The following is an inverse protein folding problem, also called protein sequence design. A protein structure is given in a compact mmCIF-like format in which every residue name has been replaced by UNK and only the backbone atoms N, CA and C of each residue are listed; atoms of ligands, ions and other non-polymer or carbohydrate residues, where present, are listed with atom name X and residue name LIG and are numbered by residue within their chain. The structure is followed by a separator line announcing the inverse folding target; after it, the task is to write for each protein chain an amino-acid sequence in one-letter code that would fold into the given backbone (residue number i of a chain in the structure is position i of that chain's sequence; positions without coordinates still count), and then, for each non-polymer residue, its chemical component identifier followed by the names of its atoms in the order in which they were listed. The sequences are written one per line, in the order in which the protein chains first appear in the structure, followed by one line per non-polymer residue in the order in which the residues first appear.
data_IF_548758959343
#
_entry.id   IF_548758959343
#
_cell.length_a   1.000
_cell.length_b   1.000
_cell.length_c   1.000
_cell.angle_alpha   90.00
_cell.angle_beta   90.00
_cell.angle_gamma   90.00
#
_symmetry.space_group_name_H-M   'P 1'
#
loop_
_entity.id
_entity.type
_entity.pdbx_description
1 polymer ?
#
# COMPACT_ATOMS: atom_id res chain seq x y z
N UNK A 1 -19.57 -0.41 -8.28
CA UNK A 1 -18.37 -0.72 -8.49
C UNK A 1 -17.61 0.97 -9.19
N UNK A 2 -16.61 0.77 -8.15
CA UNK A 2 -16.20 2.10 -8.00
C UNK A 2 -14.77 1.68 -9.31
N UNK A 3 -13.56 2.44 -10.03
CA UNK A 3 -12.65 1.93 -10.64
C UNK A 3 -11.94 1.47 -9.55
N UNK A 4 -11.32 1.81 -8.32
CA UNK A 4 -10.50 0.66 -7.41
C UNK A 4 -10.82 -0.75 -7.52
N UNK A 5 -12.36 -0.57 -7.16
CA UNK A 5 -13.07 -2.41 -6.89
C UNK A 5 -13.05 -2.69 -8.29
N UNK A 6 -13.22 -2.28 -8.99
CA UNK A 6 -13.02 -2.87 -10.56
C UNK A 6 -11.53 -3.44 -10.98
N UNK A 7 -11.07 -2.43 -10.76
CA UNK A 7 -9.05 -2.93 -11.04
C UNK A 7 -9.15 -4.07 -10.04
N UNK A 8 -9.24 -4.30 -8.53
CA UNK A 8 -9.01 -5.12 -7.66
C UNK A 8 -10.01 -6.28 -8.55
N UNK A 9 -10.86 -6.56 -8.58
CA UNK A 9 -11.33 -7.63 -9.59
C UNK A 9 -10.72 -8.39 -10.62
N UNK A 10 -10.27 -7.07 -11.80
CA UNK A 10 -9.69 -7.80 -12.95
C UNK A 10 -8.12 -8.20 -12.24
N UNK A 11 -7.53 -7.99 -11.06
CA UNK A 11 -6.00 -8.02 -10.45
C UNK A 11 -6.18 -9.36 -9.67
N UNK A 12 -7.66 -9.72 -9.36
CA UNK A 12 -7.55 -10.82 -8.24
C UNK A 12 -8.36 -12.29 -8.83
N UNK A 13 -7.94 -13.22 -8.50
CA UNK A 13 -9.35 -14.37 -8.85
C UNK A 13 -10.30 -14.62 -8.51
N UNK A 14 -11.55 -15.28 -8.88
CA UNK A 14 -12.97 -15.76 -8.56
C UNK A 14 -12.73 -16.07 -7.17
N UNK A 15 -11.84 -16.56 -6.57
CA UNK A 15 -11.43 -17.18 -5.57
C UNK A 15 -10.87 -16.06 -4.62
N UNK A 16 -10.73 -14.91 -4.70
CA UNK A 16 -10.12 -14.28 -4.07
C UNK A 16 -8.25 -14.03 -3.83
N UNK A 17 -7.88 -14.93 -4.54
CA UNK A 17 -6.39 -14.75 -4.04
C UNK A 17 -5.66 -13.48 -5.43
N UNK A 18 -4.98 -12.98 -5.00
CA UNK A 18 -4.13 -11.78 -5.96
C UNK A 18 -3.35 -13.06 -7.23
N UNK A 19 -3.57 -12.38 -7.74
CA UNK A 19 -2.44 -12.94 -9.23
C UNK A 19 -0.71 -13.21 -8.62
N UNK A 20 -0.72 -13.97 -8.55
CA UNK A 20 1.05 -14.43 -8.21
C UNK A 20 1.90 -13.23 -9.19
N UNK A 21 2.73 -12.11 -8.32
CA UNK A 21 2.89 -11.34 -9.32
C UNK A 21 2.29 -10.41 -9.82
N UNK A 22 1.36 -10.15 -9.78
CA UNK A 22 0.11 -9.09 -10.10
C UNK A 22 0.11 -7.71 -8.68
N UNK A 23 0.47 -6.82 -9.07
CA UNK A 23 -0.10 -5.90 -7.84
C UNK A 23 -1.95 -5.67 -7.90
N UNK A 24 -2.23 -5.99 -7.06
CA UNK A 24 -3.72 -5.69 -6.07
C UNK A 24 -3.97 -4.06 -6.09
N UNK A 25 -4.88 -3.60 -6.32
CA UNK A 25 -4.75 -2.50 -5.70
C UNK A 25 -5.87 -1.96 -4.71
N UNK A 26 -4.88 -1.25 -3.46
CA UNK A 26 -5.73 -0.92 -2.30
C UNK A 26 -7.05 0.00 -2.63
N UNK A 27 -8.11 -0.82 -1.79
CA UNK A 27 -9.50 0.30 -1.97
C UNK A 27 -9.48 1.10 -0.62
N UNK A 28 -9.96 2.22 -0.26
CA UNK A 28 -10.43 2.55 1.18
C UNK A 28 -12.23 2.10 0.74
N UNK A 29 -12.70 2.76 2.33
CA UNK A 29 -14.08 2.22 2.71
C UNK A 29 -15.13 2.97 1.34
N UNK A 30 -14.87 4.03 0.89
CA UNK A 30 -15.98 4.41 0.10
C UNK A 30 -15.59 3.92 -1.93
N UNK A 31 -14.46 2.84 -1.89
CA UNK A 31 -14.13 2.29 -2.79
C UNK A 31 -13.10 3.10 -3.49
N UNK A 32 -12.57 4.25 -3.43
CA UNK A 32 -11.65 5.07 -3.93
C UNK A 32 -9.96 4.38 -3.92
N UNK A 33 -9.79 4.26 -4.30
CA UNK A 33 -7.55 4.17 -4.79
C UNK A 33 -7.37 4.93 -3.27
N UNK A 34 -6.70 3.64 -2.36
CA UNK A 34 -5.77 4.58 -1.17
C UNK A 34 -4.39 5.56 -1.97
N UNK A 35 -4.18 6.07 -1.45
CA UNK A 35 -3.46 7.15 -2.33
C UNK A 35 -1.52 6.14 -1.77
N UNK A 36 -1.49 5.82 -0.91
CA UNK A 36 -0.62 4.27 -1.07
C UNK A 36 -0.67 3.45 -1.44
N UNK A 37 0.26 3.20 -1.99
CA UNK A 37 -0.13 1.63 -3.34
C UNK A 37 1.03 0.53 -3.15
N UNK A 38 0.99 -0.37 -1.95
CA UNK A 38 2.05 -1.99 -1.87
C UNK A 38 2.54 -2.85 -2.77
N UNK A 39 2.91 -2.74 -3.74
CA UNK A 39 3.15 -4.11 -4.09
C UNK A 39 3.73 -5.43 -3.27
N UNK A 40 3.36 -6.35 -2.65
CA UNK A 40 3.75 -7.40 -1.79
C UNK A 40 4.45 -8.00 -2.37
N UNK A 41 4.76 -8.57 -4.02
CA UNK A 41 5.56 -9.44 -4.36
C UNK A 41 7.02 -8.59 -4.71
N UNK A 42 6.65 -7.13 -4.62
CA UNK A 42 8.33 -6.75 -5.08
C UNK A 42 8.75 -5.99 -3.81
N UNK A 43 7.66 -5.63 -3.10
CA UNK A 43 7.67 -4.63 -1.50
C UNK A 43 7.90 -3.26 -2.00
N UNK A 44 7.69 -2.75 -3.61
CA UNK A 44 8.15 -1.42 -3.38
C UNK A 44 6.35 -0.79 -3.24
N UNK A 45 6.30 0.15 -2.83
CA UNK A 45 5.33 1.13 -2.29
C UNK A 45 5.98 2.68 -3.60
N UNK A 46 4.13 2.98 -3.59
CA UNK A 46 4.30 4.18 -4.48
C UNK A 46 2.59 4.83 -4.40
N UNK A 47 2.85 6.59 -4.46
CA UNK A 47 1.29 6.88 -4.45
C UNK A 47 0.87 6.91 -5.77
N UNK A 48 -0.39 6.88 -5.50
CA UNK A 48 -1.09 6.84 -6.70
C UNK A 48 -2.70 7.70 -6.66
N UNK A 49 -3.01 8.48 -7.66
CA UNK A 49 -3.86 9.49 -7.70
C UNK A 49 -5.34 8.69 -7.53
N UNK A 50 -6.51 9.23 -7.69
CA UNK A 50 -8.27 8.96 -7.46
C UNK A 50 -8.40 8.04 -8.66
N UNK A 51 -7.00 8.08 -9.82
CA UNK A 51 -7.79 7.11 -10.84
C UNK A 51 -6.51 5.79 -10.77
N UNK A 52 -6.28 5.76 -9.45
CA UNK A 52 -4.91 4.31 -9.21
C UNK A 52 -3.63 4.75 -10.37
N UNK A 53 -3.41 6.06 -10.82
CA UNK A 53 -2.03 6.32 -11.54
C UNK A 53 -1.25 6.90 -10.80
N UNK A 54 0.51 5.74 -10.91
CA UNK A 54 1.88 5.83 -10.25
C UNK A 54 2.00 7.14 -10.26
N UNK A 55 1.60 8.49 -9.41
CA UNK A 55 2.88 9.45 -9.63
C UNK A 55 4.40 9.19 -9.24
N UNK A 56 4.93 9.84 -10.30
CA UNK A 56 6.42 9.59 -10.88
C UNK A 56 7.03 10.45 -9.65
N UNK A 57 8.25 9.52 -9.45
CA UNK A 57 9.32 9.65 -8.26
C UNK A 57 8.78 9.60 -6.99
N UNK A 58 7.56 9.04 -6.66
CA UNK A 58 7.08 8.45 -5.20
C UNK A 58 7.15 6.87 -5.39
N UNK A 59 7.98 6.00 -5.64
CA UNK A 59 8.21 4.55 -5.37
C UNK A 59 9.47 4.86 -5.04
N UNK A 60 9.11 3.59 -3.61
CA UNK A 60 9.75 3.78 -2.57
C UNK A 60 10.31 1.96 -2.46
N UNK A 61 11.22 1.85 -2.53
CA UNK A 61 12.18 0.40 -2.26
C UNK A 61 11.64 -0.23 -1.31
N UNK A 62 11.97 -1.43 -1.28
CA UNK A 62 11.55 -2.17 0.15
C UNK A 62 12.17 -1.99 1.29
N UNK A 63 11.54 -1.94 2.16
CA UNK A 63 11.99 -1.65 3.90
C UNK A 63 12.04 0.18 3.98
N UNK A 64 11.71 0.86 2.90
CA UNK A 64 11.62 2.10 3.07
C UNK A 64 10.58 2.75 3.92
N UNK A 65 10.69 3.82 5.03
CA UNK A 65 9.54 4.37 5.60
C UNK A 65 8.46 4.74 4.82
N UNK A 66 6.96 4.27 4.55
CA UNK A 66 5.94 4.73 4.07
C UNK A 66 6.11 6.15 4.16
N UNK A 67 5.57 6.48 2.61
CA UNK A 67 5.45 8.28 2.22
C UNK A 67 4.15 8.65 2.45
N UNK A 68 3.82 10.19 2.80
CA UNK A 68 2.40 10.49 3.45
C UNK A 68 2.40 10.68 1.72
N UNK A 69 0.98 10.36 0.87
CA UNK A 69 1.00 10.71 -0.30
C UNK A 69 -0.49 11.93 -0.21
N UNK A 70 -0.52 12.25 1.06
CA UNK A 70 -1.31 13.83 1.27
C UNK A 70 -0.75 14.83 1.07
N UNK A 71 0.86 14.57 1.45
CA UNK A 71 1.97 15.83 1.44
C UNK A 71 2.79 15.50 0.36
N UNK A 72 3.24 15.78 -0.75
CA UNK A 72 4.26 15.49 -1.28
C UNK A 72 5.31 16.10 -0.49
N UNK A 73 6.23 15.95 0.12
CA UNK A 73 7.49 15.71 0.97
C UNK A 73 7.95 15.17 2.26
N UNK A 74 6.66 14.92 2.91
CA UNK A 74 6.76 14.18 4.33
C UNK A 74 6.51 12.93 4.29
N UNK A 75 7.29 12.19 4.89
CA UNK A 75 7.65 10.94 4.90
C UNK A 75 6.69 10.31 5.81
N UNK A 76 5.51 9.52 5.40
CA UNK A 76 4.83 9.30 7.40
C UNK A 76 5.59 8.97 7.94
N UNK A 77 6.09 9.87 8.81
CA UNK A 77 6.73 9.43 10.63
C UNK A 77 5.99 8.15 11.17
N UNK A 78 5.97 7.03 10.69
CA UNK A 78 5.56 5.42 11.29
C UNK A 78 5.80 6.08 12.61
N UNK A 79 5.56 6.16 13.50
CA UNK A 79 5.75 6.67 14.93
C UNK A 79 5.65 4.85 15.09
N UNK A 80 6.80 4.53 14.96
CA UNK A 80 7.48 2.97 15.96
C UNK A 80 6.31 2.87 16.65
N UNK A 81 5.76 2.32 16.32
CA UNK A 81 4.59 1.16 16.85
C UNK A 81 4.56 -0.39 15.69
N UNK A 82 5.45 -0.96 16.71
CA UNK A 82 5.83 -1.68 17.16
C UNK A 82 7.06 -2.45 17.14
N UNK A 83 8.14 -1.71 18.10
CA UNK A 83 8.93 -2.18 19.13
C UNK A 83 8.68 -2.32 20.44
N UNK A 84 7.31 -2.80 20.62
CA UNK A 84 6.62 -2.68 21.60
C UNK A 84 6.31 -4.23 21.81
N UNK A 85 6.56 -5.18 21.27
CA UNK A 85 6.54 -6.50 22.14
C UNK A 85 7.93 -6.38 22.72
N UNK A 86 8.12 -5.92 24.59
CA UNK A 86 9.11 -5.37 25.09
C UNK A 86 9.99 -6.61 25.32
N UNK A 87 11.59 -6.44 25.25
CA UNK A 87 12.26 -6.93 25.55
C UNK A 87 12.29 -6.99 27.29
N UNK A 88 11.00 -8.04 27.23
CA UNK A 88 11.22 -8.38 29.02
C UNK A 88 10.70 -10.18 29.44
N UNK A 89 12.24 -10.80 29.09
CA UNK A 89 12.18 -11.57 30.04
C UNK A 89 12.62 -10.71 31.30
N UNK A 90 12.14 -11.73 32.52
CA UNK A 90 12.73 -12.85 33.52
C UNK A 90 11.26 -13.07 34.18
N UNK A 91 11.11 -14.27 34.22
CA UNK A 91 10.97 -14.72 35.54
C UNK A 91 11.19 -16.20 35.67
#
# INVERSE_FOLDING_TARGET
KTYCEQHRDSTTSPEGYPIVGAYVPQCDANGQYIPLQCHGSSGHCWCVDSRGQERAGTRTSPGAPPIDCDKPGEKKKTTQIDRLLPLFSPT
#
